data_IF_509492002439
#
_entry.id   IF_509492002439
#
_cell.length_a   1.000
_cell.length_b   1.000
_cell.length_c   1.000
_cell.angle_alpha   90.00
_cell.angle_beta   90.00
_cell.angle_gamma   90.00
#
_symmetry.space_group_name_H-M   'P 1'
#
loop_
_entity.id
_entity.type
_entity.pdbx_description
1 polymer ?
#
# COMPACT_ATOMS: atom_id res chain seq x y z
N UNK A 1 10.27 -11.25 -14.90
CA UNK A 1 10.62 -10.54 -14.48
C UNK A 1 10.01 -10.72 -13.25
N UNK A 2 10.62 -10.50 -11.99
CA UNK A 2 9.85 -11.08 -10.69
C UNK A 2 9.40 -9.62 -10.11
N UNK A 3 7.97 -9.98 -9.70
CA UNK A 3 7.48 -8.65 -9.00
C UNK A 3 7.34 -8.73 -7.60
N UNK A 4 7.90 -8.29 -6.86
CA UNK A 4 7.80 -8.40 -5.28
C UNK A 4 6.47 -7.73 -4.51
N UNK A 5 5.94 -6.68 -5.26
CA UNK A 5 4.40 -6.48 -4.90
C UNK A 5 3.65 -7.54 -5.18
N UNK A 6 3.14 -8.59 -5.58
CA UNK A 6 2.65 -9.27 -5.43
C UNK A 6 1.41 -9.17 -6.35
N UNK A 7 1.77 -8.23 -7.34
CA UNK A 7 0.84 -7.38 -8.44
C UNK A 7 -0.32 -6.71 -7.91
N UNK A 8 0.28 -5.15 -6.77
CA UNK A 8 -0.30 -4.19 -6.08
C UNK A 8 -0.60 -3.61 -7.54
N UNK A 9 -1.85 -2.79 -7.13
CA UNK A 9 -2.41 -2.00 -8.25
C UNK A 9 -1.63 -0.14 -7.62
N UNK A 10 -1.72 -0.26 -5.78
CA UNK A 10 -1.71 0.85 -4.65
C UNK A 10 -0.48 0.82 -4.25
N UNK A 11 0.21 1.86 -3.73
CA UNK A 11 1.43 1.56 -2.61
C UNK A 11 1.36 2.58 -1.33
N UNK A 12 1.01 2.58 -0.28
CA UNK A 12 1.58 3.94 0.00
C UNK A 12 2.37 3.64 1.30
N UNK A 13 2.53 5.27 2.16
CA UNK A 13 3.21 4.96 3.37
C UNK A 13 2.68 5.59 3.97
N UNK A 14 2.06 5.08 5.68
CA UNK A 14 1.15 5.13 6.92
C UNK A 14 1.79 6.43 7.41
N UNK A 15 2.86 6.47 7.48
CA UNK A 15 3.47 7.79 7.96
C UNK A 15 3.36 8.60 7.32
N UNK A 16 2.93 8.81 5.79
CA UNK A 16 2.86 10.16 5.67
C UNK A 16 1.12 10.21 4.88
N UNK A 17 0.28 9.35 5.17
CA UNK A 17 -1.33 9.89 5.05
C UNK A 17 -1.62 10.30 6.09
N UNK A 18 -2.00 11.83 5.88
CA UNK A 18 -2.60 12.45 7.25
C UNK A 18 -3.77 12.47 8.03
N UNK A 19 -4.60 12.33 6.04
CA UNK A 19 -6.00 12.02 6.93
C UNK A 19 -6.48 10.77 6.80
N UNK A 20 -6.77 10.27 7.85
CA UNK A 20 -7.48 9.07 8.86
C UNK A 20 -8.94 8.43 7.53
N UNK A 21 -8.96 9.37 6.89
CA UNK A 21 -10.63 8.79 6.06
C UNK A 21 -9.67 9.08 4.66
N UNK A 22 -8.51 9.15 4.09
CA UNK A 22 -8.49 8.70 2.81
C UNK A 22 -8.75 7.50 2.16
N UNK A 23 -9.56 7.35 1.12
CA UNK A 23 -9.90 6.39 0.22
C UNK A 23 -8.56 4.95 0.09
N UNK A 24 -7.38 5.04 0.88
CA UNK A 24 -6.15 3.79 0.24
C UNK A 24 -6.42 3.05 1.62
N UNK A 25 -7.62 3.53 2.80
CA UNK A 25 -7.06 2.75 3.93
C UNK A 25 -7.98 1.51 3.64
N UNK A 26 -9.22 1.98 2.23
CA UNK A 26 -10.32 1.09 2.46
C UNK A 26 -9.74 -0.16 1.19
N UNK A 27 -8.30 -0.13 0.75
CA UNK A 27 -7.80 -0.78 -0.35
C UNK A 27 -7.33 -2.33 0.65
N UNK A 28 -7.85 -3.24 -0.11
CA UNK A 28 -7.31 -4.62 0.34
C UNK A 28 -5.44 -4.68 0.53
N UNK A 29 -4.51 -5.19 1.30
CA UNK A 29 -3.33 -5.09 1.41
C UNK A 29 -3.21 -6.23 0.96
N UNK A 30 -2.07 -6.26 0.58
CA UNK A 30 -1.15 -7.26 0.26
C UNK A 30 0.02 -7.87 0.38
N UNK A 31 1.10 -6.87 1.08
CA UNK A 31 2.26 -6.88 1.40
C UNK A 31 2.52 -5.61 1.86
N UNK A 32 3.98 -5.59 3.25
CA UNK A 32 4.32 -4.35 3.19
C UNK A 32 5.97 -4.52 2.59
N UNK A 33 6.90 -3.36 2.29
CA UNK A 33 7.93 -3.70 1.89
C UNK A 33 8.53 -2.42 2.49
N UNK A 34 9.72 -2.38 3.35
CA UNK A 34 10.15 -1.37 4.20
C UNK A 34 9.22 -0.28 4.73
N UNK A 35 9.06 0.72 4.03
CA UNK A 35 8.24 1.88 4.52
C UNK A 35 7.00 2.18 4.03
N UNK A 36 7.07 0.67 2.77
CA UNK A 36 5.54 0.80 1.72
C UNK A 36 4.73 0.06 1.74
N UNK A 37 3.62 -0.19 1.88
CA UNK A 37 2.14 -0.82 2.17
C UNK A 37 1.88 -1.01 0.77
N UNK A 38 1.69 -2.21 0.14
CA UNK A 38 1.08 -2.48 -1.32
C UNK A 38 -0.33 -2.79 -1.37
N UNK A 39 -1.01 -2.25 -2.02
CA UNK A 39 -2.65 -2.77 -2.14
C UNK A 39 -2.89 -3.21 -3.38
N UNK A 40 -4.36 -3.58 -3.36
CA UNK A 40 -5.08 -4.03 -4.80
C UNK A 40 -5.82 -2.65 -5.34
#
# INVERSE_FOLDING_TARGET
GWDPSGGALYFYNPAKVYNPYNWIWSRPVITSIGQHVFAL
#
